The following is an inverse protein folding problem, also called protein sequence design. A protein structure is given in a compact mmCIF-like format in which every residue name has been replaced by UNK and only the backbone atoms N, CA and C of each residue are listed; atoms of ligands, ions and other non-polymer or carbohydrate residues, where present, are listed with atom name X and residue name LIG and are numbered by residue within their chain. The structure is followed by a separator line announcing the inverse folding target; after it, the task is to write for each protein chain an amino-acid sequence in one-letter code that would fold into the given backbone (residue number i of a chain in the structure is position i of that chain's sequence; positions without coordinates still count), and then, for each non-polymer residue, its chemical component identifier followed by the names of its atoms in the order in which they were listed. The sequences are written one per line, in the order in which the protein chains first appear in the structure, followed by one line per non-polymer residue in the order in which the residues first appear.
data_IF_154719535100
#
_entry.id   IF_154719535100
#
_cell.length_a   1.000
_cell.length_b   1.000
_cell.length_c   1.000
_cell.angle_alpha   90.00
_cell.angle_beta   90.00
_cell.angle_gamma   90.00
#
_symmetry.space_group_name_H-M   'P 1'
#
loop_
_entity.id
_entity.type
_entity.pdbx_description
1 polymer ?
#
# COMPACT_ATOMS: atom_id res chain seq x y z
N UNK A 1 -11.34 -66.93 -32.80
CA UNK A 1 -12.64 -67.54 -32.22
C UNK A 1 -12.45 -66.77 -30.59
N UNK A 2 -12.91 -66.35 -29.84
CA UNK A 2 -13.47 -65.87 -28.41
C UNK A 2 -12.59 -64.89 -27.47
N UNK A 3 -13.20 -63.91 -27.78
CA UNK A 3 -13.65 -63.03 -26.50
C UNK A 3 -12.90 -62.79 -25.49
N UNK A 4 -13.13 -61.33 -25.11
CA UNK A 4 -13.00 -60.74 -23.85
C UNK A 4 -12.74 -60.16 -23.12
N UNK A 5 -12.05 -59.00 -22.53
CA UNK A 5 -12.61 -57.56 -22.07
C UNK A 5 -11.97 -56.41 -21.77
N UNK A 6 -13.09 -55.75 -22.61
CA UNK A 6 -13.18 -54.76 -21.63
C UNK A 6 -12.67 -54.05 -20.70
N UNK A 7 -12.16 -52.98 -20.51
CA UNK A 7 -12.28 -51.43 -20.20
C UNK A 7 -11.14 -50.26 -19.63
N UNK A 8 -11.60 -48.98 -20.78
CA UNK A 8 -10.79 -48.00 -20.91
C UNK A 8 -10.40 -47.20 -18.75
N UNK A 9 -9.60 -46.72 -18.40
CA UNK A 9 -9.68 -45.79 -17.41
C UNK A 9 -8.59 -44.43 -17.77
N UNK A 10 -9.42 -43.86 -18.60
CA UNK A 10 -9.08 -42.29 -18.46
C UNK A 10 -7.81 -41.97 -17.41
N UNK A 11 -7.00 -41.64 -17.58
CA UNK A 11 -6.15 -40.69 -16.90
C UNK A 11 -5.92 -38.89 -17.03
N UNK A 12 -6.65 -38.72 -16.35
CA UNK A 12 -6.98 -36.98 -16.92
C UNK A 12 -6.20 -35.99 -17.30
N UNK A 13 -6.53 -35.10 -17.91
CA UNK A 13 -5.83 -33.86 -18.29
C UNK A 13 -5.03 -33.23 -16.81
N UNK A 14 -3.83 -33.26 -16.82
CA UNK A 14 -2.64 -32.04 -16.37
C UNK A 14 -2.92 -30.95 -17.01
N UNK A 15 -4.34 -30.14 -17.22
CA UNK A 15 -4.27 -28.80 -17.11
C UNK A 15 -3.53 -27.60 -16.33
N UNK A 16 -2.74 -27.71 -15.87
CA UNK A 16 -1.50 -26.87 -15.03
C UNK A 16 -2.01 -25.31 -15.93
N UNK A 17 -3.04 -24.83 -15.26
CA UNK A 17 -3.70 -23.46 -15.78
C UNK A 17 -2.12 -22.46 -15.78
N UNK A 18 -2.13 -21.48 -16.41
CA UNK A 18 -1.78 -20.34 -16.34
C UNK A 18 -1.84 -19.65 -14.72
N UNK A 19 -1.03 -19.86 -14.25
CA UNK A 19 -1.18 -18.71 -13.36
C UNK A 19 -0.12 -17.10 -13.63
N UNK A 20 -0.40 -16.90 -14.67
CA UNK A 20 -0.28 -15.19 -15.17
C UNK A 20 -0.13 -14.49 -13.86
N UNK A 21 0.78 -14.22 -12.80
CA UNK A 21 0.54 -13.24 -11.42
C UNK A 21 0.60 -12.39 -12.07
N UNK A 22 -0.39 -11.57 -12.35
CA UNK A 22 -0.68 -10.24 -13.27
C UNK A 22 -0.14 -8.97 -11.65
N UNK A 23 1.44 -8.90 -12.27
CA UNK A 23 2.22 -8.07 -12.01
C UNK A 23 1.44 -6.88 -12.12
N UNK A 24 0.84 -5.89 -10.94
CA UNK A 24 0.39 -5.37 -11.05
C UNK A 24 1.08 -4.18 -10.94
N UNK A 25 2.08 -3.54 -11.63
CA UNK A 25 2.79 -2.82 -11.48
C UNK A 25 2.23 -1.70 -11.77
N UNK A 26 2.56 -1.33 -10.23
CA UNK A 26 1.97 -0.01 -9.77
C UNK A 26 2.64 0.92 -10.54
N UNK A 27 2.18 2.03 -11.47
CA UNK A 27 2.38 2.79 -11.87
C UNK A 27 3.40 4.39 -10.94
N UNK A 28 5.05 4.15 -11.78
CA UNK A 28 5.74 4.90 -10.41
C UNK A 28 5.13 6.53 -10.45
N UNK A 29 4.55 7.41 -10.06
CA UNK A 29 4.61 8.56 -10.55
C UNK A 29 5.62 9.34 -10.07
N UNK A 30 6.46 10.18 -11.17
CA UNK A 30 7.77 10.95 -10.28
C UNK A 30 7.17 11.92 -9.37
N UNK A 31 8.53 11.77 -8.22
CA UNK A 31 7.90 12.34 -6.80
C UNK A 31 7.87 11.47 -5.11
N UNK A 32 7.69 12.14 -4.70
CA UNK A 32 7.31 11.68 -3.83
C UNK A 32 6.23 11.37 -2.59
N UNK A 33 6.13 10.30 -2.38
CA UNK A 33 4.92 10.09 -1.52
C UNK A 33 4.87 9.80 0.71
N UNK A 34 4.21 10.27 0.93
CA UNK A 34 4.59 10.34 2.17
C UNK A 34 3.19 10.16 3.13
N UNK A 35 3.03 9.82 4.24
CA UNK A 35 2.11 9.07 5.00
C UNK A 35 2.45 9.22 6.66
N UNK A 36 1.34 9.77 7.76
CA UNK A 36 1.78 9.76 9.27
C UNK A 36 1.50 8.37 9.62
N UNK A 37 1.99 7.11 10.16
CA UNK A 37 1.73 6.11 10.55
C UNK A 37 1.38 6.41 12.31
N UNK A 38 0.03 5.44 12.62
CA UNK A 38 0.17 5.83 14.33
C UNK A 38 0.72 3.95 14.77
N UNK A 39 0.95 4.27 16.13
CA UNK A 39 1.06 3.42 16.80
C UNK A 39 0.36 2.26 17.65
N UNK A 40 -1.31 2.32 16.72
CA UNK A 40 -1.87 1.79 17.28
C UNK A 40 -1.97 -0.03 16.85
N UNK A 41 -2.28 -1.10 17.80
CA UNK A 41 -2.05 -2.26 17.55
C UNK A 41 -2.36 -2.81 16.22
N UNK A 42 -3.36 -2.26 15.71
CA UNK A 42 -3.65 -2.79 14.31
C UNK A 42 -3.76 -1.90 13.53
N UNK A 43 -2.98 -0.67 13.61
CA UNK A 43 -2.85 0.38 12.35
C UNK A 43 -4.08 0.32 11.40
N UNK A 44 -5.14 1.05 12.30
CA UNK A 44 -6.48 1.36 11.34
C UNK A 44 -6.08 2.28 10.35
N UNK A 45 -6.58 1.82 9.18
CA UNK A 45 -6.67 2.34 7.97
C UNK A 45 -6.80 4.10 8.12
N UNK A 46 -8.31 4.21 8.87
CA UNK A 46 -8.71 5.34 8.85
C UNK A 46 -7.93 6.66 9.35
N UNK A 47 -7.11 6.35 10.81
CA UNK A 47 -6.34 7.18 11.36
C UNK A 47 -4.81 7.37 10.83
N UNK A 48 -4.18 6.18 10.20
CA UNK A 48 -3.37 6.76 8.76
C UNK A 48 -3.81 7.75 7.88
N UNK A 49 -5.32 7.38 7.31
CA UNK A 49 -6.10 8.41 6.69
C UNK A 49 -5.96 9.71 6.90
N UNK A 50 -6.83 9.92 8.17
CA UNK A 50 -6.99 11.25 8.43
C UNK A 50 -5.76 12.16 8.93
N UNK A 51 -4.83 11.61 9.69
CA UNK A 51 -3.80 11.94 10.13
C UNK A 51 -2.76 12.33 8.41
N UNK A 52 -2.44 11.52 7.58
CA UNK A 52 -2.29 12.13 6.58
C UNK A 52 -2.44 13.08 5.88
N UNK A 53 -3.78 12.93 5.62
CA UNK A 53 -5.15 14.23 4.74
C UNK A 53 -4.22 15.63 5.69
N UNK A 54 -4.32 15.35 7.38
CA UNK A 54 -4.32 16.77 7.59
C UNK A 54 -3.26 17.07 7.87
N UNK A 55 -1.88 16.15 7.46
CA UNK A 55 -0.13 17.13 6.98
C UNK A 55 -0.05 17.27 5.91
N UNK A 56 -1.09 16.33 4.83
CA UNK A 56 -0.95 16.63 3.22
C UNK A 56 -1.53 18.08 3.19
N UNK A 57 -2.33 18.89 3.77
CA UNK A 57 -3.36 19.99 3.42
C UNK A 57 -2.23 21.12 4.18
N UNK A 58 -1.28 20.96 5.38
CA UNK A 58 -0.29 21.53 5.83
C UNK A 58 0.65 21.76 5.34
N UNK A 59 1.13 20.67 4.16
CA UNK A 59 2.41 20.73 3.59
C UNK A 59 2.64 21.22 2.12
N UNK A 60 0.96 21.31 1.91
CA UNK A 60 0.50 21.53 0.17
C UNK A 60 0.58 20.29 -0.43
N UNK A 61 0.64 19.43 -0.14
CA UNK A 61 0.29 18.45 -0.88
C UNK A 61 -0.68 17.74 -1.67
N UNK A 62 -0.30 16.86 -2.48
CA UNK A 62 -2.19 16.38 -3.24
C UNK A 62 -2.21 15.01 -2.65
N UNK A 63 -3.21 14.47 -1.64
CA UNK A 63 -3.87 13.34 -1.53
C UNK A 63 -4.17 12.70 -2.76
N UNK A 64 -3.60 11.26 -3.09
CA UNK A 64 -3.79 9.95 -3.94
C UNK A 64 -3.76 8.71 -2.83
N UNK A 65 -4.84 8.09 -4.53
CA UNK A 65 -5.18 6.54 -3.69
C UNK A 65 -4.27 5.91 -4.43
N UNK A 66 -4.27 4.73 -4.20
CA UNK A 66 -3.20 3.46 -4.53
C UNK A 66 -3.97 2.12 -3.69
N UNK A 67 -3.31 1.44 -4.59
CA UNK A 67 -3.75 -0.50 -3.86
C UNK A 67 -2.99 -0.83 -3.09
N UNK A 68 -1.57 -0.39 -2.94
CA UNK A 68 -1.28 -0.75 -1.60
C UNK A 68 0.19 0.39 -1.45
N UNK A 69 0.13 1.53 -0.78
CA UNK A 69 1.51 2.18 -0.37
C UNK A 69 2.25 1.91 0.34
N UNK A 70 3.40 0.76 -0.26
CA UNK A 70 4.27 -0.09 0.31
C UNK A 70 4.11 -0.77 1.51
N UNK A 71 2.90 -1.69 1.25
CA UNK A 71 2.21 -2.28 2.73
C UNK A 71 1.28 -1.63 3.62
N UNK A 72 1.01 -0.83 3.70
CA UNK A 72 0.59 0.24 4.98
C UNK A 72 -0.63 1.15 4.74
N UNK A 73 -1.03 1.48 3.96
CA UNK A 73 -2.59 1.93 3.98
C UNK A 73 -2.44 2.29 1.77
N UNK A 74 -4.12 2.47 1.96
CA UNK A 74 -4.40 3.33 0.48
C UNK A 74 -4.30 4.31 0.29
N UNK A 75 -3.56 4.94 0.72
CA UNK A 75 -3.70 6.64 0.57
C UNK A 75 -2.33 7.30 1.06
N UNK A 76 -1.74 8.16 0.07
CA UNK A 76 -0.35 8.92 0.76
C UNK A 76 -0.36 10.67 0.20
N UNK A 77 0.13 11.09 0.75
CA UNK A 77 0.07 12.36 0.30
C UNK A 77 1.22 12.26 -0.46
N UNK A 78 1.18 13.03 -2.10
CA UNK A 78 1.90 13.30 -3.22
C UNK A 78 2.62 14.64 -3.47
N UNK A 79 3.93 15.03 -3.33
CA UNK A 79 4.50 16.05 -3.47
C UNK A 79 5.01 15.37 -5.06
N UNK A 80 4.97 16.53 -6.10
CA UNK A 80 5.57 16.43 -7.83
C UNK A 80 7.15 16.33 -7.32
N UNK A 81 7.71 17.23 -6.28
CA UNK A 81 9.49 17.23 -6.27
C UNK A 81 9.02 16.31 -5.16
N UNK A 82 10.69 16.34 -4.94
CA UNK A 82 11.23 15.92 -3.73
C UNK A 82 11.17 16.80 -2.30
N UNK A 83 10.54 15.69 -1.22
CA UNK A 83 9.81 16.08 -0.11
C UNK A 83 10.92 15.51 1.00
N UNK A 84 11.34 15.99 2.12
CA UNK A 84 12.51 15.97 2.46
C UNK A 84 11.58 14.87 4.30
N UNK A 85 12.06 13.72 3.90
CA UNK A 85 11.43 12.74 4.99
C UNK A 85 11.06 12.78 6.22
N UNK A 86 12.33 13.51 6.90
CA UNK A 86 12.62 14.29 8.10
C UNK A 86 11.27 15.60 8.32
N UNK A 87 11.01 16.59 7.25
CA UNK A 87 10.58 17.13 7.60
C UNK A 87 9.10 16.99 7.87
N UNK A 88 8.64 15.63 6.61
CA UNK A 88 7.36 15.01 7.09
C UNK A 88 6.98 14.08 8.36
N UNK A 89 8.28 13.52 8.78
CA UNK A 89 8.23 12.71 10.36
C UNK A 89 8.00 13.77 11.57
N UNK A 90 8.88 14.97 11.44
CA UNK A 90 9.38 16.09 12.30
C UNK A 90 8.33 17.07 12.36
N UNK A 91 8.15 17.84 11.38
CA UNK A 91 7.65 18.95 11.64
C UNK A 91 6.20 18.68 11.12
N UNK A 92 5.95 17.37 10.87
CA UNK A 92 4.05 17.27 10.93
C UNK A 92 3.71 16.04 11.95
N UNK A 93 4.01 14.90 11.54
CA UNK A 93 3.51 13.61 11.84
C UNK A 93 3.78 13.80 13.31
N UNK A 94 4.67 13.82 13.59
CA UNK A 94 5.30 13.93 15.30
C UNK A 94 4.63 15.14 15.72
N UNK A 95 4.70 16.55 15.32
CA UNK A 95 4.62 17.75 16.20
C UNK A 95 2.92 17.68 16.27
N UNK A 96 2.37 17.15 15.11
CA UNK A 96 0.51 17.76 15.26
C UNK A 96 0.27 16.34 16.14
N UNK A 97 0.81 14.93 16.15
CA UNK A 97 0.41 14.34 16.35
C UNK A 97 1.03 13.76 18.08
N UNK A 98 1.86 14.55 18.53
CA UNK A 98 2.60 14.11 19.30
C UNK A 98 2.24 13.33 20.74
N UNK A 99 0.98 12.85 20.88
CA UNK A 99 0.48 12.89 22.09
C UNK A 99 -1.38 12.24 21.84
N UNK A 100 -1.60 12.05 21.14
CA UNK A 100 -2.69 11.29 20.70
C UNK A 100 -2.91 10.51 20.90
N UNK A 101 -4.23 10.12 21.89
CA UNK A 101 -4.71 8.88 22.26
C UNK A 101 -4.33 7.64 21.87
N UNK A 102 -3.67 7.30 20.25
CA UNK A 102 -3.96 6.39 19.69
C UNK A 102 -2.33 6.23 19.19
N UNK A 103 -1.43 6.93 20.30
CA UNK A 103 -0.10 6.53 20.36
C UNK A 103 0.89 7.35 19.58
N UNK A 104 2.40 7.35 19.61
CA UNK A 104 3.28 7.84 18.91
C UNK A 104 2.68 7.99 17.19
N UNK A 105 3.04 8.60 16.88
CA UNK A 105 3.16 8.84 15.19
C UNK A 105 4.06 9.51 14.30
N UNK A 106 4.79 8.79 13.16
CA UNK A 106 5.63 8.69 13.13
C UNK A 106 5.77 9.25 11.28
N UNK A 107 6.25 9.46 10.60
CA UNK A 107 6.33 9.50 9.42
C UNK A 107 7.03 8.55 8.18
N UNK A 108 6.79 8.25 7.51
CA UNK A 108 6.99 7.54 6.16
C UNK A 108 6.68 7.94 4.64
N UNK A 109 7.94 8.04 3.89
CA UNK A 109 7.98 8.62 2.55
C UNK A 109 8.61 7.92 1.46
N UNK A 110 8.39 7.20 0.46
CA UNK A 110 8.72 6.66 -0.67
C UNK A 110 8.10 7.37 -1.67
N UNK A 111 9.18 6.62 -2.81
CA UNK A 111 8.53 6.97 -4.17
C UNK A 111 6.80 6.66 -4.39
N UNK A 112 6.02 7.71 -4.40
CA UNK A 112 4.77 7.23 -5.33
C UNK A 112 4.19 6.65 -6.55
N UNK A 113 3.55 5.82 -5.81
CA UNK A 113 2.78 4.57 -7.27
C UNK A 113 1.49 4.66 -7.10
N UNK A 114 0.38 4.70 -8.06
CA UNK A 114 -0.53 4.60 -8.72
C UNK A 114 -1.33 3.16 -8.21
#
# INVERSE_FOLDING_TARGET
MRFSLLAPLLVLLLGEGSLAKEEYTAAVIPGTGCICMSQAPNGRSTEIHERTETCCKVKKGLMRGTVDFWGRTKNYCHFEDFFSPQDWDQDCCRRIFHNDESGISSGYCNAATI
#
